data_IF_915545549168
#
_entry.id   IF_915545549168
#
_cell.length_a   1.000
_cell.length_b   1.000
_cell.length_c   1.000
_cell.angle_alpha   90.00
_cell.angle_beta   90.00
_cell.angle_gamma   90.00
#
_symmetry.space_group_name_H-M   'P 1'
#
loop_
_entity.id
_entity.type
_entity.pdbx_description
1 polymer ?
#
# COMPACT_ATOMS: atom_id res chain seq x y z
N UNK A 1 26.08 -9.27 11.93
CA UNK A 1 24.46 -9.26 11.45
C UNK A 1 23.61 -10.63 12.24
N UNK A 2 24.24 -11.15 12.47
CA UNK A 2 23.60 -12.42 13.49
C UNK A 2 23.15 -12.11 15.03
N UNK A 3 23.20 -11.03 15.44
CA UNK A 3 22.89 -10.32 16.57
C UNK A 3 21.77 -9.54 16.27
N UNK A 4 21.16 -8.79 14.96
CA UNK A 4 19.93 -8.51 14.52
C UNK A 4 19.40 -8.82 13.81
N UNK A 5 19.37 -10.87 13.19
CA UNK A 5 18.83 -11.38 13.11
C UNK A 5 18.07 -12.24 14.60
N UNK A 6 18.66 -12.59 15.26
CA UNK A 6 18.46 -12.92 16.63
C UNK A 6 17.14 -11.91 17.41
N UNK A 7 17.86 -10.29 17.66
CA UNK A 7 16.99 -9.86 17.99
C UNK A 7 15.35 -9.61 17.40
N UNK A 8 15.64 -9.42 15.82
CA UNK A 8 14.20 -9.92 15.23
C UNK A 8 13.19 -11.03 15.09
N UNK A 9 14.16 -12.75 15.91
CA UNK A 9 13.48 -13.46 15.83
C UNK A 9 12.51 -13.19 17.24
N UNK A 10 13.61 -12.86 18.28
CA UNK A 10 13.05 -12.48 19.38
C UNK A 10 11.83 -11.24 19.47
N UNK A 11 12.04 -10.48 19.18
CA UNK A 11 10.57 -9.60 18.53
C UNK A 11 9.90 -10.11 17.90
N UNK A 12 9.92 -10.92 17.00
CA UNK A 12 8.30 -11.79 16.37
C UNK A 12 7.92 -12.79 17.12
N UNK A 13 9.07 -13.13 17.97
CA UNK A 13 8.20 -14.33 18.63
C UNK A 13 7.61 -14.01 20.21
N UNK A 14 8.31 -12.54 20.39
CA UNK A 14 7.37 -12.20 21.27
C UNK A 14 6.27 -11.27 21.01
N UNK A 15 5.71 -11.14 19.69
CA UNK A 15 5.04 -10.33 19.00
C UNK A 15 3.58 -11.57 18.94
N UNK A 16 3.67 -12.77 18.14
CA UNK A 16 3.57 -14.06 18.25
C UNK A 16 2.68 -14.54 19.84
N UNK A 17 3.44 -14.31 20.98
CA UNK A 17 2.70 -14.68 21.91
C UNK A 17 2.00 -13.49 22.94
N UNK A 18 2.02 -12.20 22.36
CA UNK A 18 0.85 -10.93 22.53
C UNK A 18 -0.51 -11.24 22.22
N UNK A 19 -1.11 -11.65 23.57
CA UNK A 19 -2.55 -12.07 23.27
C UNK A 19 -3.53 -11.35 23.68
N UNK A 20 -3.18 -10.00 23.30
CA UNK A 20 -3.91 -9.01 22.62
C UNK A 20 -4.14 -8.57 21.18
N UNK A 21 -3.19 -9.69 20.43
CA UNK A 21 -3.38 -9.83 19.05
C UNK A 21 -4.79 -10.69 18.48
N UNK A 22 -5.57 -10.19 17.11
CA UNK A 22 -6.66 -10.74 16.96
C UNK A 22 -6.01 -12.34 16.31
N UNK A 23 -4.83 -12.15 15.91
CA UNK A 23 -4.11 -13.82 15.57
C UNK A 23 -3.80 -15.05 16.50
N UNK A 24 -3.81 -14.65 17.49
CA UNK A 24 -3.28 -15.46 18.78
C UNK A 24 -4.16 -16.75 18.87
N UNK A 25 -5.41 -16.54 19.02
CA UNK A 25 -6.57 -17.46 19.08
C UNK A 25 -6.25 -18.71 18.53
N UNK A 26 -5.82 -18.22 17.14
CA UNK A 26 -6.01 -19.68 16.00
C UNK A 26 -4.71 -20.06 16.28
N UNK A 27 -3.74 -18.95 16.37
CA UNK A 27 -2.44 -19.59 16.49
C UNK A 27 -1.42 -20.37 17.63
N UNK A 28 -2.12 -20.32 19.04
CA UNK A 28 -2.53 -20.75 19.71
C UNK A 28 -2.83 -21.89 19.91
N UNK A 29 -4.17 -22.63 19.33
CA UNK A 29 -4.92 -23.38 18.87
C UNK A 29 -4.11 -24.42 17.95
N UNK A 30 -3.27 -23.98 16.92
CA UNK A 30 -2.19 -24.82 15.82
C UNK A 30 -1.19 -25.11 16.78
N UNK A 31 -0.70 -24.26 17.42
CA UNK A 31 0.69 -24.85 18.38
C UNK A 31 0.18 -26.27 19.11
N UNK A 32 -0.57 -25.89 19.37
CA UNK A 32 -1.32 -27.05 20.98
C UNK A 32 -1.53 -28.59 20.03
N UNK A 33 -2.03 -28.31 18.59
CA UNK A 33 -2.45 -29.34 17.77
C UNK A 33 -0.97 -30.08 16.86
N UNK A 34 -0.26 -28.87 16.88
CA UNK A 34 0.79 -29.01 15.73
C UNK A 34 2.24 -29.70 16.51
N UNK A 35 2.22 -29.41 17.99
CA UNK A 35 3.40 -29.18 18.99
C UNK A 35 4.53 -28.13 18.46
N UNK A 36 4.51 -27.56 17.05
CA UNK A 36 5.17 -26.54 16.37
C UNK A 36 5.23 -25.19 16.83
N UNK A 37 6.43 -24.33 17.20
CA UNK A 37 6.64 -23.30 17.75
C UNK A 37 5.89 -22.18 16.68
N UNK A 38 5.33 -21.33 17.25
CA UNK A 38 4.16 -20.52 16.57
C UNK A 38 5.27 -19.83 15.57
N UNK A 39 6.49 -19.18 15.70
CA UNK A 39 7.36 -18.85 14.66
C UNK A 39 7.96 -19.55 13.86
N UNK A 40 7.63 -20.98 13.52
CA UNK A 40 8.05 -21.87 12.12
C UNK A 40 6.49 -22.01 11.35
N UNK A 41 5.25 -22.41 12.10
CA UNK A 41 4.20 -22.13 11.66
C UNK A 41 3.63 -20.44 10.71
N UNK A 42 4.50 -19.37 11.62
CA UNK A 42 3.84 -17.86 10.83
C UNK A 42 5.21 -18.22 9.99
N UNK A 43 6.23 -18.81 9.70
CA UNK A 43 7.43 -18.79 8.71
C UNK A 43 7.03 -19.76 7.29
N UNK A 44 6.33 -21.35 7.75
CA UNK A 44 5.68 -22.01 7.00
C UNK A 44 4.73 -21.24 6.26
N UNK A 45 3.72 -20.06 6.81
CA UNK A 45 2.41 -19.67 5.86
C UNK A 45 3.18 -18.87 5.04
N UNK A 46 4.37 -18.07 5.66
CA UNK A 46 4.77 -16.89 4.78
C UNK A 46 4.99 -17.84 3.67
N UNK A 47 6.44 -18.35 3.58
CA UNK A 47 6.78 -19.60 2.47
C UNK A 47 5.81 -19.98 1.87
N UNK A 48 4.71 -20.52 2.32
CA UNK A 48 3.34 -20.97 1.59
C UNK A 48 2.94 -20.18 0.95
N UNK A 49 2.29 -18.95 1.59
CA UNK A 49 2.26 -17.61 0.72
C UNK A 49 3.08 -17.41 -0.09
N UNK A 50 4.14 -17.29 0.16
CA UNK A 50 5.49 -16.88 -1.65
C UNK A 50 4.89 -17.89 -2.57
N UNK A 51 4.87 -19.27 -2.15
CA UNK A 51 4.77 -20.17 -3.03
C UNK A 51 3.72 -20.30 -3.93
N UNK A 52 2.43 -19.52 -2.95
CA UNK A 52 1.26 -19.60 -3.82
C UNK A 52 1.03 -18.25 -4.62
N UNK A 53 1.70 -17.44 -4.27
CA UNK A 53 2.17 -16.09 -5.34
C UNK A 53 2.93 -16.47 -6.73
N UNK A 54 3.92 -17.74 -6.87
CA UNK A 54 4.46 -18.32 -7.46
C UNK A 54 3.65 -18.54 -8.44
N UNK A 55 2.83 -19.92 -8.07
CA UNK A 55 2.20 -20.88 -8.58
C UNK A 55 0.89 -20.72 -8.57
N UNK A 56 0.03 -19.83 -7.80
CA UNK A 56 -1.69 -20.07 -7.69
C UNK A 56 -2.19 -19.22 -8.56
N UNK A 57 -3.23 -19.82 -9.26
CA UNK A 57 -4.48 -18.87 -9.77
C UNK A 57 -4.50 -17.22 -8.64
N UNK A 58 -4.69 -16.47 -9.14
CA UNK A 58 -5.59 -15.06 -8.63
C UNK A 58 -4.27 -14.77 -7.43
N UNK A 59 -2.59 -15.03 -7.63
CA UNK A 59 -2.20 -14.01 -7.14
C UNK A 59 -2.04 -13.14 -7.64
N UNK A 60 -2.22 -12.35 -8.06
CA UNK A 60 -2.45 -11.19 -8.53
C UNK A 60 -3.71 -10.54 -7.27
N UNK A 61 -4.93 -10.78 -7.02
CA UNK A 61 -5.76 -10.58 -6.29
C UNK A 61 -5.39 -10.36 -5.06
N UNK A 62 -4.80 -11.31 -4.70
CA UNK A 62 -4.00 -11.50 -2.71
C UNK A 62 -2.77 -10.46 -2.95
N UNK A 63 -2.11 -10.64 -4.21
CA UNK A 63 -1.01 -9.17 -3.45
C UNK A 63 -1.62 -8.12 -3.49
N UNK A 64 -2.61 -7.34 -4.07
CA UNK A 64 -3.80 -6.20 -4.10
C UNK A 64 -3.98 -6.38 -3.03
N UNK A 65 -4.66 -7.47 -2.69
CA UNK A 65 -5.40 -7.55 -0.60
C UNK A 65 -4.49 -7.16 0.17
N UNK A 66 -3.30 -8.18 0.11
CA UNK A 66 -2.14 -7.57 1.24
C UNK A 66 -1.80 -6.23 0.92
N UNK A 67 -1.22 -5.62 -0.34
CA UNK A 67 -1.15 -4.19 -0.67
C UNK A 67 -1.76 -3.13 0.14
N UNK A 68 -3.43 -3.30 -0.21
CA UNK A 68 -4.23 -2.69 0.56
C UNK A 68 -4.81 -2.83 1.81
N UNK A 69 -5.36 -3.52 2.06
CA UNK A 69 -6.22 -4.01 3.02
C UNK A 69 -5.53 -3.77 4.08
N UNK A 70 -4.03 -4.04 4.65
CA UNK A 70 -3.04 -3.81 5.57
C UNK A 70 -2.97 -2.17 5.67
N UNK A 71 -1.78 -1.80 4.64
CA UNK A 71 -1.95 -0.31 4.98
C UNK A 71 -3.45 0.23 4.78
N UNK A 72 -4.65 0.11 4.26
CA UNK A 72 -5.49 0.80 4.72
C UNK A 72 -6.40 0.77 5.96
N UNK A 73 -6.34 -0.67 6.98
CA UNK A 73 -5.81 -0.24 8.21
C UNK A 73 -5.41 -0.04 8.87
N UNK A 74 -3.61 0.39 8.86
CA UNK A 74 -3.34 0.88 9.52
C UNK A 74 -3.24 2.38 9.41
N UNK A 75 -4.09 2.90 7.70
CA UNK A 75 -4.27 4.30 7.51
C UNK A 75 -5.71 4.91 8.67
N UNK A 76 -6.60 4.19 8.67
CA UNK A 76 -7.50 4.37 9.78
C UNK A 76 -7.38 4.61 10.81
N UNK A 77 -6.05 3.39 11.85
CA UNK A 77 -6.05 3.84 12.59
C UNK A 77 -5.16 4.88 12.94
N UNK A 78 -4.59 5.13 12.05
CA UNK A 78 -3.27 6.62 12.29
C UNK A 78 -4.20 7.46 12.15
N UNK A 79 -5.43 7.90 10.93
CA UNK A 79 -6.32 8.95 10.95
C UNK A 79 -7.02 9.24 12.39
N UNK A 80 -7.27 8.04 13.15
CA UNK A 80 -8.15 8.05 14.64
C UNK A 80 -7.09 8.52 15.58
N UNK A 81 -5.37 8.43 15.23
CA UNK A 81 -4.66 8.80 16.31
C UNK A 81 -3.94 10.25 16.58
N UNK A 82 -4.37 10.86 17.67
CA UNK A 82 -3.61 11.92 17.93
C UNK A 82 -2.28 12.68 16.86
N UNK A 83 -1.69 11.04 16.94
CA UNK A 83 -0.04 11.52 16.23
C UNK A 83 0.11 11.75 14.83
N UNK A 84 0.43 12.82 14.32
CA UNK A 84 -0.08 13.08 13.02
C UNK A 84 1.57 13.01 12.23
N UNK A 85 2.06 12.37 12.53
CA UNK A 85 3.46 11.67 12.18
C UNK A 85 3.18 10.44 11.55
N UNK A 86 2.33 9.94 11.43
CA UNK A 86 1.93 8.71 11.25
C UNK A 86 0.85 8.66 9.83
N UNK A 87 0.43 9.85 9.78
CA UNK A 87 -0.80 9.96 8.81
C UNK A 87 -0.01 10.61 7.36
N UNK A 88 1.42 11.03 7.51
CA UNK A 88 1.95 11.58 6.31
C UNK A 88 3.01 10.60 5.93
N UNK A 89 3.11 9.52 6.56
CA UNK A 89 3.92 8.23 6.05
C UNK A 89 3.00 7.39 5.09
N UNK A 90 1.63 7.18 5.59
CA UNK A 90 0.59 6.52 4.90
C UNK A 90 0.27 7.10 3.23
N UNK A 91 0.37 8.67 3.74
CA UNK A 91 0.01 9.54 2.70
C UNK A 91 1.26 9.22 1.23
N UNK A 92 2.58 8.86 2.16
CA UNK A 92 3.39 8.82 1.04
C UNK A 92 3.70 7.58 0.38
N UNK A 93 3.12 6.63 0.99
CA UNK A 93 2.95 5.53 0.43
C UNK A 93 1.59 5.47 -0.30
N UNK A 94 0.39 5.90 -0.46
CA UNK A 94 -0.54 5.91 -1.14
C UNK A 94 -0.10 6.92 -2.32
N UNK A 95 0.99 7.76 -2.25
CA UNK A 95 1.47 8.16 -3.67
C UNK A 95 2.47 7.56 -4.38
N UNK A 96 3.46 6.94 -3.75
CA UNK A 96 3.89 6.08 -4.09
C UNK A 96 3.50 4.57 -5.10
N UNK A 97 2.57 3.96 -4.58
CA UNK A 97 1.73 2.92 -4.66
C UNK A 97 0.85 3.68 -5.91
N UNK A 98 -0.05 4.56 -6.11
CA UNK A 98 -0.41 5.04 -7.00
C UNK A 98 0.22 5.65 -8.29
N UNK A 99 1.80 5.82 -8.16
CA UNK A 99 2.82 6.30 -9.44
C UNK A 99 3.54 4.87 -9.87
N UNK A 100 3.32 3.58 -8.79
CA UNK A 100 3.88 2.46 -9.43
C UNK A 100 2.61 1.71 -9.84
N UNK A 101 1.67 1.95 -9.85
CA UNK A 101 0.07 1.12 -10.28
C UNK A 101 0.11 2.11 -11.82
N UNK A 102 0.38 3.29 -12.16
CA UNK A 102 0.05 3.42 -13.58
C UNK A 102 1.08 3.07 -14.41
N UNK A 103 2.42 3.13 -13.76
CA UNK A 103 3.87 2.11 -14.48
C UNK A 103 3.57 0.42 -14.78
N UNK A 104 2.61 0.23 -13.95
CA UNK A 104 2.39 -1.50 -13.87
C UNK A 104 1.50 -1.65 -14.71
N UNK A 105 0.45 -0.87 -15.46
CA UNK A 105 -0.62 -1.44 -15.92
C UNK A 105 -0.13 -1.80 -17.21
N UNK A 106 1.21 -1.05 -18.21
CA UNK A 106 1.59 -2.25 -18.94
C UNK A 106 2.52 -3.42 -18.48
N UNK A 107 3.09 -3.50 -17.72
CA UNK A 107 3.90 -4.07 -16.42
C UNK A 107 3.25 -5.86 -16.42
N UNK A 108 1.67 -5.73 -16.48
CA UNK A 108 0.86 -6.59 -16.77
C UNK A 108 0.76 -7.52 -17.72
N UNK A 109 1.01 -6.40 -18.56
CA UNK A 109 0.67 -7.11 -20.51
C UNK A 109 1.69 -7.30 -20.59
N UNK A 110 3.24 -7.08 -20.25
CA UNK A 110 4.57 -7.72 -21.20
C UNK A 110 4.85 -9.34 -20.32
N UNK A 111 4.65 -8.82 -19.09
CA UNK A 111 5.40 -9.68 -17.90
C UNK A 111 4.63 -11.16 -17.09
N UNK A 112 3.14 -10.94 -17.82
CA UNK A 112 2.18 -12.36 -17.56
C UNK A 112 2.62 -13.77 -17.88
N UNK A 113 3.84 -13.20 -18.40
CA UNK A 113 4.57 -14.99 -18.54
C UNK A 113 5.17 -15.25 -18.04
N UNK A 114 5.99 -14.22 -17.19
CA UNK A 114 7.10 -14.66 -15.95
C UNK A 114 6.60 -14.66 -14.56
N UNK A 115 6.78 -15.98 -13.73
CA UNK A 115 5.55 -16.51 -12.79
C UNK A 115 6.74 -16.09 -11.72
N UNK A 116 7.89 -14.78 -11.42
CA UNK A 116 8.43 -14.50 -10.44
C UNK A 116 7.66 -13.09 -10.41
N UNK A 117 7.63 -12.34 -11.58
CA UNK A 117 6.84 -11.28 -11.47
C UNK A 117 6.20 -10.87 -10.27
N UNK A 118 5.25 -11.73 -10.07
CA UNK A 118 3.85 -11.40 -9.04
C UNK A 118 4.83 -11.40 -7.07
N UNK A 119 5.82 -12.30 -7.16
CA UNK A 119 6.71 -12.59 -6.32
C UNK A 119 7.59 -11.28 -5.83
N UNK A 120 8.17 -10.69 -7.06
CA UNK A 120 8.97 -9.72 -6.82
C UNK A 120 8.13 -8.52 -6.51
N UNK A 121 6.98 -7.97 -7.09
CA UNK A 121 6.03 -7.08 -7.06
C UNK A 121 5.07 -6.68 -5.64
N UNK A 122 5.39 -8.44 -4.97
CA UNK A 122 4.66 -8.54 -3.23
C UNK A 122 5.54 -8.30 -2.68
N UNK A 123 7.12 -8.63 -2.93
CA UNK A 123 8.33 -7.88 -2.06
C UNK A 123 9.01 -6.86 -1.93
N UNK A 124 8.54 -5.91 -3.45
CA UNK A 124 8.45 -4.80 -3.19
C UNK A 124 7.50 -3.94 -2.32
N UNK A 125 6.27 -4.42 -2.92
CA UNK A 125 4.77 -3.73 -2.03
C UNK A 125 5.20 -3.79 -0.22
N UNK A 126 5.51 -4.88 0.13
CA UNK A 126 5.98 -5.21 1.37
C UNK A 126 6.90 -4.46 1.89
N UNK A 127 8.16 -3.78 1.22
CA UNK A 127 9.32 -3.37 1.50
C UNK A 127 8.74 -1.73 1.31
N UNK A 128 7.47 -1.59 0.94
CA UNK A 128 7.10 0.04 0.62
C UNK A 128 5.90 0.52 1.98
N UNK A 129 5.69 -0.93 2.63
CA UNK A 129 4.50 -0.32 3.26
C UNK A 129 5.23 -0.89 4.88
N UNK A 130 6.46 -1.62 5.21
CA UNK A 130 7.16 -2.18 6.14
C UNK A 130 7.42 -1.14 7.17
N UNK A 131 7.31 -1.17 8.62
CA UNK A 131 7.15 -0.42 9.55
C UNK A 131 8.65 -0.40 10.20
N UNK A 132 9.63 0.48 9.21
CA UNK A 132 10.79 1.02 9.55
C UNK A 132 11.01 2.55 9.00
N UNK A 133 11.84 3.18 9.90
CA UNK A 133 11.89 4.46 9.77
C UNK A 133 12.35 4.89 8.56
N UNK A 134 13.02 4.48 7.54
CA UNK A 134 13.23 4.37 6.19
C UNK A 134 12.50 3.40 5.25
N UNK A 135 11.38 3.51 5.43
CA UNK A 135 10.63 2.80 4.58
C UNK A 135 10.66 3.07 3.02
N UNK A 136 10.03 2.01 1.88
CA UNK A 136 10.75 1.95 0.42
C UNK A 136 10.19 3.10 0.14
N UNK A 137 8.44 3.61 0.88
CA UNK A 137 8.04 4.40 -0.17
C UNK A 137 8.57 6.05 0.38
N UNK A 138 8.95 6.32 1.71
CA UNK A 138 9.67 7.74 1.82
C UNK A 138 10.90 7.94 0.93
N UNK A 139 11.96 6.42 0.67
CA UNK A 139 12.96 6.56 0.22
C UNK A 139 12.56 7.16 -1.25
N UNK A 140 11.43 6.62 -1.97
CA UNK A 140 11.15 7.16 -3.47
C UNK A 140 10.29 8.29 -3.53
N UNK A 141 9.73 8.41 -2.46
CA UNK A 141 9.34 9.93 -2.40
C UNK A 141 10.40 10.76 -2.39
N UNK A 142 11.37 10.96 -1.00
CA UNK A 142 12.47 11.74 -1.58
C UNK A 142 13.12 12.18 -2.26
N UNK A 143 13.56 10.70 -3.22
CA UNK A 143 14.59 10.69 -4.03
C UNK A 143 13.72 10.81 -5.77
N UNK A 144 12.52 10.92 -5.61
CA UNK A 144 12.36 10.70 -7.69
C UNK A 144 11.00 11.59 -7.33
N UNK A 145 9.74 11.54 -6.29
CA UNK A 145 8.80 11.92 -6.66
C UNK A 145 8.74 13.59 -6.46
N UNK A 146 9.47 13.92 -5.07
CA UNK A 146 10.00 15.37 -4.57
C UNK A 146 10.56 16.50 -5.64
N UNK A 147 11.64 15.83 -5.98
CA UNK A 147 12.14 16.81 -6.70
C UNK A 147 11.29 16.87 -8.36
N UNK A 148 10.46 15.60 -9.01
CA UNK A 148 9.56 15.99 -10.03
C UNK A 148 8.71 16.80 -9.94
N UNK A 149 8.02 16.65 -8.65
CA UNK A 149 6.72 17.25 -8.35
C UNK A 149 7.05 18.85 -8.18
N UNK A 150 8.49 19.15 -7.56
CA UNK A 150 8.74 20.87 -7.05
C UNK A 150 8.87 21.22 -8.56
N UNK A 151 9.15 20.66 -9.52
CA UNK A 151 9.36 21.03 -10.56
C UNK A 151 8.53 21.50 -11.88
N UNK A 152 7.51 20.45 -11.37
CA UNK A 152 6.03 20.58 -12.36
C UNK A 152 4.95 21.34 -11.45
N UNK A 153 5.09 21.00 -10.46
CA UNK A 153 3.93 21.60 -9.67
C UNK A 153 3.42 23.16 -10.01
N UNK A 154 4.31 24.13 -10.42
CA UNK A 154 3.30 25.47 -11.22
C UNK A 154 2.01 24.88 -12.75
N UNK A 155 3.11 24.16 -13.18
CA UNK A 155 2.31 23.81 -14.30
C UNK A 155 1.19 22.70 -14.30
N UNK A 156 1.49 21.91 -13.37
CA UNK A 156 0.00 21.46 -13.07
C UNK A 156 -1.10 22.03 -12.35
N UNK A 157 -0.80 22.92 -11.43
CA UNK A 157 -1.33 23.85 -10.64
C UNK A 157 -1.89 24.89 -11.34
N UNK A 158 -1.80 25.34 -12.75
CA UNK A 158 -1.66 26.31 -14.03
C UNK A 158 -3.19 25.47 -14.38
N UNK A 159 -2.79 24.06 -14.65
CA UNK A 159 -3.81 23.38 -15.71
C UNK A 159 -4.58 23.23 -14.89
N UNK A 160 -4.99 22.68 -13.47
CA UNK A 160 -5.83 22.44 -12.88
C UNK A 160 -7.15 23.91 -12.66
N UNK A 161 -6.22 24.43 -12.22
CA UNK A 161 -7.02 26.28 -12.33
C UNK A 161 -7.58 26.30 -13.50
N UNK A 162 -7.11 26.55 -14.62
CA UNK A 162 -8.10 26.12 -16.38
C UNK A 162 -8.78 25.60 -16.23
N UNK A 163 -9.01 24.30 -15.74
CA UNK A 163 -10.24 23.36 -16.22
C UNK A 163 -11.19 23.41 -15.15
N UNK A 164 -10.88 24.14 -14.08
CA UNK A 164 -11.65 24.24 -12.78
C UNK A 164 -12.55 25.46 -13.26
N UNK A 165 -11.57 26.33 -14.20
CA UNK A 165 -12.58 27.89 -14.44
C UNK A 165 -13.22 27.25 -15.66
N UNK A 166 -12.28 26.38 -16.50
CA UNK A 166 -13.83 25.82 -17.69
C UNK A 166 -14.99 26.10 -17.04
N UNK A 167 -14.91 24.99 -16.45
CA UNK A 167 -15.68 23.67 -15.87
C UNK A 167 -17.34 24.90 -15.06
N UNK A 168 -16.35 25.59 -14.65
CA UNK A 168 -17.26 27.16 -13.61
C UNK A 168 -18.16 27.89 -14.76
N UNK A 169 -17.23 28.15 -16.06
CA UNK A 169 -17.79 28.93 -16.95
C UNK A 169 -18.77 28.20 -17.45
N UNK A 170 -18.78 27.05 -17.87
CA UNK A 170 -19.85 26.04 -18.47
C UNK A 170 -20.72 26.02 -17.52
N UNK A 171 -21.01 25.18 -16.09
CA UNK A 171 -22.12 25.30 -15.32
C UNK A 171 -22.74 26.99 -15.44
N UNK A 172 -21.94 28.03 -15.37
CA UNK A 172 -23.05 29.29 -15.52
C UNK A 172 -23.18 29.48 -16.42
N UNK A 173 -22.98 29.62 -17.41
CA UNK A 173 -23.26 29.70 -18.82
C UNK A 173 -24.64 28.61 -18.70
N UNK A 174 -24.69 27.36 -18.77
CA UNK A 174 -25.59 26.61 -18.63
C UNK A 174 -26.91 26.61 -17.65
N UNK A 175 -27.00 27.27 -16.99
CA UNK A 175 -27.64 28.04 -15.60
C UNK A 175 -28.22 29.86 -16.07
N UNK A 176 -27.67 30.03 -17.05
CA UNK A 176 -27.92 31.13 -17.38
C UNK A 176 -28.88 30.75 -18.69
N UNK A 177 -28.70 30.23 -19.24
CA UNK A 177 -29.54 29.48 -20.41
C UNK A 177 -30.65 28.73 -19.95
N UNK A 178 -30.71 28.12 -19.32
CA UNK A 178 -31.74 27.04 -18.50
C UNK A 178 -32.80 28.12 -17.96
N UNK A 179 -32.56 29.24 -17.35
CA UNK A 179 -33.10 30.56 -16.52
C UNK A 179 -34.03 30.88 -17.91
N UNK A 180 -33.36 31.06 -18.90
CA UNK A 180 -33.81 31.92 -20.33
C UNK A 180 -34.69 31.41 -20.85
N UNK A 181 -35.09 30.02 -20.88
CA UNK A 181 -35.68 28.95 -21.36
C UNK A 181 -37.00 28.95 -20.53
N UNK A 182 -36.77 29.16 -18.97
CA UNK A 182 -38.21 29.05 -18.18
C UNK A 182 -38.91 30.50 -18.29
N UNK A 183 -38.54 31.44 -19.07
CA UNK A 183 -39.82 32.74 -18.82
C UNK A 183 -40.19 32.99 -20.79
N UNK A 184 -39.67 31.98 -21.25
CA UNK A 184 -40.97 31.79 -22.42
C UNK A 184 -42.09 30.95 -22.40
#
# INVERSE_FOLDING_TARGET
MASKFAEYKDTIDKALHDTQKPWTGWLAMAEEKTGVKRLYLFLGLLGFLALYLLFGYAAQLLCNTIGFLYPAYCSMKAIESPQKGDDTKWLTYWTVYALLSIVEYPSDLLLNWFPFYWLVKAIFFTWCFWPTGSNGSVLLYEKVIRPRFLQHQGEVDDAISNIAGAATKLVTQKLISGDSSKQE
#
